data_IF_743486615363
#
_entry.id   IF_743486615363
#
_cell.length_a   1.000
_cell.length_b   1.000
_cell.length_c   1.000
_cell.angle_alpha   90.00
_cell.angle_beta   90.00
_cell.angle_gamma   90.00
#
_symmetry.space_group_name_H-M   'P 1'
#
loop_
_entity.id
_entity.type
_entity.pdbx_description
1 polymer ?
#
# COMPACT_ATOMS: atom_id res chain seq x y z
N UNK A 1 10.98 9.13 -23.04
CA UNK A 1 12.72 8.61 -23.10
C UNK A 1 13.60 9.41 -22.42
N UNK A 2 13.52 11.04 -22.48
CA UNK A 2 14.96 11.63 -21.12
C UNK A 2 14.67 10.57 -19.73
N UNK A 3 13.71 10.31 -19.18
CA UNK A 3 13.89 9.52 -17.57
C UNK A 3 14.40 8.34 -17.60
N UNK A 4 14.02 7.34 -19.16
CA UNK A 4 14.36 6.07 -19.04
C UNK A 4 15.90 6.30 -19.19
N UNK A 5 16.73 7.12 -19.75
CA UNK A 5 18.31 7.23 -20.32
C UNK A 5 18.71 7.38 -18.89
N UNK A 6 18.46 8.38 -18.09
CA UNK A 6 18.73 9.02 -17.09
C UNK A 6 18.86 7.58 -16.08
N UNK A 7 17.77 6.78 -15.68
CA UNK A 7 18.12 5.48 -14.70
C UNK A 7 18.91 4.89 -15.41
N UNK A 8 19.30 4.58 -16.83
CA UNK A 8 20.12 3.75 -17.47
C UNK A 8 21.45 3.78 -16.92
N UNK A 9 21.91 5.44 -17.07
CA UNK A 9 22.80 5.42 -16.75
C UNK A 9 23.12 5.65 -15.63
N UNK A 10 22.23 5.68 -14.28
CA UNK A 10 22.49 5.19 -13.01
C UNK A 10 23.26 4.27 -12.19
N UNK A 11 22.16 3.16 -12.82
CA UNK A 11 22.44 1.69 -12.67
C UNK A 11 23.78 1.36 -13.32
N UNK A 12 23.84 1.67 -14.44
CA UNK A 12 25.61 1.63 -15.42
C UNK A 12 26.48 1.99 -14.51
N UNK A 13 26.06 3.28 -12.97
CA UNK A 13 26.97 4.04 -12.47
C UNK A 13 27.13 3.27 -11.41
N UNK A 14 26.42 3.13 -10.56
CA UNK A 14 25.94 1.75 -9.55
C UNK A 14 26.72 0.62 -9.58
N UNK A 15 27.02 -0.27 -11.22
CA UNK A 15 26.98 -1.43 -11.41
C UNK A 15 25.66 -2.26 -10.90
N UNK A 16 24.66 -1.91 -10.70
CA UNK A 16 23.30 -2.47 -10.56
C UNK A 16 22.60 -3.70 -11.40
N UNK A 17 22.90 -3.07 -12.74
CA UNK A 17 22.41 -4.01 -13.94
C UNK A 17 22.66 -5.09 -13.77
N UNK A 18 23.91 -5.89 -12.97
CA UNK A 18 24.12 -7.21 -13.05
C UNK A 18 24.46 -7.84 -11.56
N UNK A 19 23.71 -7.51 -10.70
CA UNK A 19 23.42 -7.59 -9.44
C UNK A 19 22.71 -9.14 -9.10
N UNK A 20 22.85 -9.98 -8.67
CA UNK A 20 22.21 -11.08 -8.54
C UNK A 20 21.04 -10.74 -8.20
N UNK A 21 20.35 -9.47 -7.25
CA UNK A 21 19.32 -9.05 -6.98
C UNK A 21 18.38 -8.61 -8.47
N UNK A 22 18.91 -7.50 -9.12
CA UNK A 22 18.56 -7.43 -10.52
C UNK A 22 18.12 -8.43 -11.12
N UNK A 23 19.20 -9.30 -11.53
CA UNK A 23 18.89 -10.43 -12.54
C UNK A 23 17.67 -11.49 -12.12
N UNK A 24 18.08 -11.87 -10.28
CA UNK A 24 16.50 -12.31 -9.97
C UNK A 24 15.30 -11.20 -10.24
N UNK A 25 15.12 -10.30 -10.20
CA UNK A 25 13.91 -9.41 -10.31
C UNK A 25 13.62 -9.56 -11.99
N UNK A 26 14.59 -9.34 -12.71
CA UNK A 26 14.14 -9.76 -14.12
C UNK A 26 13.22 -10.98 -14.64
N UNK A 27 14.08 -11.87 -14.06
CA UNK A 27 13.37 -13.51 -14.14
C UNK A 27 12.45 -13.35 -13.44
N UNK A 28 12.25 -13.52 -12.03
CA UNK A 28 10.80 -13.36 -11.10
C UNK A 28 9.59 -12.31 -12.04
N UNK A 29 10.10 -11.24 -12.58
CA UNK A 29 8.96 -10.50 -13.28
C UNK A 29 8.49 -10.93 -14.96
N UNK A 30 9.66 -11.57 -15.22
CA UNK A 30 9.39 -12.34 -16.69
C UNK A 30 8.34 -13.53 -16.93
N UNK A 31 8.88 -14.20 -15.59
CA UNK A 31 8.63 -15.65 -16.05
C UNK A 31 7.22 -16.20 -14.81
N UNK A 32 7.20 -15.22 -13.58
CA UNK A 32 6.82 -15.82 -12.49
C UNK A 32 5.39 -14.81 -12.39
N UNK A 33 6.10 -13.22 -12.18
CA UNK A 33 5.10 -12.22 -11.64
C UNK A 33 5.17 -11.29 -12.38
N UNK A 34 4.70 -10.24 -13.30
CA UNK A 34 5.01 -9.44 -14.08
C UNK A 34 5.09 -7.70 -13.32
N UNK A 35 4.24 -8.09 -11.76
CA UNK A 35 3.87 -7.38 -10.67
C UNK A 35 5.25 -7.32 -9.76
N UNK A 36 6.13 -8.18 -9.53
CA UNK A 36 7.07 -8.31 -8.65
C UNK A 36 7.93 -6.98 -8.71
N UNK A 37 8.45 -6.76 -7.74
CA UNK A 37 9.21 -5.97 -7.64
C UNK A 37 9.87 -6.22 -5.91
N UNK A 38 10.74 -5.33 -6.07
CA UNK A 38 12.24 -5.38 -4.79
C UNK A 38 11.47 -5.00 -3.61
N UNK A 39 11.80 -5.82 -2.50
CA UNK A 39 11.62 -5.35 -1.02
C UNK A 39 11.61 -3.45 -0.65
N UNK A 40 10.57 -3.10 -0.29
CA UNK A 40 10.89 -0.98 0.02
C UNK A 40 10.23 0.09 -1.05
N UNK A 41 9.67 -0.40 -1.77
CA UNK A 41 9.06 -0.06 -2.56
C UNK A 41 7.65 -0.29 -2.30
N UNK A 42 6.32 1.13 -1.85
CA UNK A 42 4.98 0.86 -2.12
C UNK A 42 4.57 0.53 -3.34
N UNK A 43 4.11 -0.49 -3.26
CA UNK A 43 3.54 -1.10 -4.34
C UNK A 43 1.41 -1.61 -4.12
N UNK A 44 1.33 -0.38 -4.78
CA UNK A 44 -0.06 -0.61 -4.62
C UNK A 44 -0.82 -0.89 -5.97
N UNK A 45 -1.91 -1.84 -5.84
CA UNK A 45 -2.14 -1.76 -7.30
C UNK A 45 -3.43 -1.41 -7.18
N UNK A 46 -4.27 -1.26 -8.79
CA UNK A 46 -5.68 -1.20 -8.70
C UNK A 46 -6.91 -1.77 -7.84
N UNK A 47 -5.96 -3.15 -8.13
CA UNK A 47 -7.35 -4.52 -7.12
C UNK A 47 -6.46 -4.43 -5.69
N UNK A 48 -5.71 -3.92 -5.23
CA UNK A 48 -4.44 -4.27 -4.03
C UNK A 48 -5.94 -3.21 -3.06
N UNK A 49 -6.77 -3.61 -2.27
CA UNK A 49 -7.85 -3.07 -1.81
C UNK A 49 -8.20 -4.09 -0.17
N UNK A 50 -9.03 -3.75 0.84
CA UNK A 50 -9.40 -4.47 1.75
C UNK A 50 -10.39 -4.47 1.41
N UNK A 51 -10.74 -5.86 1.99
CA UNK A 51 -11.83 -6.48 1.20
C UNK A 51 -12.85 -6.30 2.86
N UNK A 52 -13.26 -5.18 2.96
CA UNK A 52 -13.53 -4.58 4.83
C UNK A 52 -14.94 -6.33 5.20
N UNK A 53 -16.00 -6.05 4.12
CA UNK A 53 -16.77 -7.34 4.49
C UNK A 53 -16.66 -8.74 4.49
N UNK A 54 -15.56 -9.15 3.70
CA UNK A 54 -14.40 -10.33 4.14
C UNK A 54 -14.19 -10.55 5.08
N UNK A 55 -13.72 -9.93 6.03
CA UNK A 55 -13.23 -9.45 7.49
C UNK A 55 -14.02 -9.68 8.46
N UNK A 56 -15.33 -8.95 8.38
CA UNK A 56 -16.47 -8.71 9.23
C UNK A 56 -16.94 -9.92 9.39
N UNK A 57 -17.40 -11.18 8.25
CA UNK A 57 -17.84 -12.05 7.91
C UNK A 57 -16.72 -13.52 8.49
N UNK A 58 -15.49 -13.12 8.46
CA UNK A 58 -14.33 -14.35 8.73
C UNK A 58 -14.36 -14.47 10.55
N UNK A 59 -14.89 -13.26 10.64
CA UNK A 59 -14.33 -12.93 12.45
C UNK A 59 -15.81 -12.98 13.23
N UNK A 60 -17.47 -12.82 12.67
CA UNK A 60 -18.50 -13.17 13.47
C UNK A 60 -18.68 -13.79 14.13
N UNK A 61 -18.20 -15.41 14.15
CA UNK A 61 -18.57 -16.26 15.01
C UNK A 61 -17.86 -16.17 16.05
N UNK A 62 -16.67 -15.87 16.10
CA UNK A 62 -15.46 -15.74 16.64
C UNK A 62 -15.21 -14.48 18.16
N UNK A 63 -15.97 -13.74 17.89
CA UNK A 63 -15.47 -12.19 18.04
C UNK A 63 -16.48 -11.28 18.01
N UNK A 64 -16.81 -10.71 18.97
CA UNK A 64 -17.54 -9.26 19.23
C UNK A 64 -16.81 -7.93 18.71
N UNK A 65 -17.84 -7.46 17.96
CA UNK A 65 -17.27 -6.27 17.66
C UNK A 65 -17.47 -5.02 18.34
N UNK A 66 -16.66 -4.80 18.94
CA UNK A 66 -16.54 -4.00 19.85
C UNK A 66 -16.66 -1.95 19.50
N UNK A 67 -16.09 -2.43 18.30
CA UNK A 67 -15.86 -0.91 17.33
C UNK A 67 -15.88 -0.68 16.32
N UNK A 68 -16.16 -0.33 15.29
CA UNK A 68 -16.31 -0.35 13.76
C UNK A 68 -16.07 1.55 12.92
N UNK A 69 -14.77 1.79 12.89
CA UNK A 69 -15.37 3.33 12.47
C UNK A 69 -14.38 3.65 11.37
N UNK A 70 -15.05 4.61 10.29
CA UNK A 70 -14.26 5.06 9.32
C UNK A 70 -13.33 6.85 10.12
N UNK A 71 -12.58 6.98 9.79
CA UNK A 71 -12.21 8.63 9.85
C UNK A 71 -11.19 9.19 8.81
N UNK A 72 -11.01 10.78 8.88
CA UNK A 72 -9.76 10.89 7.79
C UNK A 72 -8.60 11.40 8.67
N UNK A 73 -7.58 10.87 8.54
CA UNK A 73 -6.15 11.19 9.20
C UNK A 73 -6.24 12.67 9.46
N UNK A 74 -5.99 13.20 10.40
CA UNK A 74 -5.27 14.90 10.53
C UNK A 74 -3.77 14.63 9.75
N UNK A 75 -3.76 15.77 8.91
CA UNK A 75 -2.30 16.05 8.28
C UNK A 75 -1.70 17.21 8.65
N UNK A 76 -0.99 17.45 9.40
CA UNK A 76 -0.12 18.57 9.77
C UNK A 76 -0.58 19.43 8.25
N UNK A 77 0.53 19.11 7.33
CA UNK A 77 0.43 20.10 6.06
C UNK A 77 -0.76 20.69 5.38
N UNK A 78 -2.06 20.11 5.83
CA UNK A 78 -3.37 20.47 5.32
C UNK A 78 -3.65 21.96 6.22
N UNK A 79 -3.32 21.73 7.43
CA UNK A 79 -3.99 22.30 8.50
C UNK A 79 -4.92 22.59 9.06
N UNK A 80 -5.27 22.64 9.83
CA UNK A 80 -6.78 22.60 11.28
C UNK A 80 -7.86 22.84 10.41
N UNK A 81 -8.19 23.82 9.30
CA UNK A 81 -9.08 24.54 8.58
C UNK A 81 -9.82 23.36 7.87
N UNK A 82 -8.49 22.81 6.88
CA UNK A 82 -9.42 21.84 5.78
C UNK A 82 -10.04 20.74 6.59
N UNK A 83 -8.75 20.24 7.02
CA UNK A 83 -9.46 19.05 8.18
C UNK A 83 -11.00 19.34 8.59
N UNK A 84 -11.00 20.19 9.59
CA UNK A 84 -12.45 20.45 10.17
C UNK A 84 -13.50 20.28 9.31
N UNK A 85 -13.07 20.97 7.32
CA UNK A 85 -14.41 21.10 6.76
C UNK A 85 -14.39 19.72 5.84
N UNK A 86 -13.50 18.79 5.99
CA UNK A 86 -13.77 17.60 5.37
C UNK A 86 -13.86 16.49 6.35
N UNK A 87 -13.83 16.57 7.44
CA UNK A 87 -13.53 14.94 8.27
C UNK A 87 -14.96 14.33 8.98
N UNK A 88 -15.90 14.96 8.38
CA UNK A 88 -17.44 14.00 8.54
C UNK A 88 -17.57 13.67 7.35
N UNK A 89 -17.22 14.05 5.74
CA UNK A 89 -17.50 14.29 4.49
C UNK A 89 -16.90 12.82 3.86
N UNK A 90 -15.64 13.06 4.57
CA UNK A 90 -14.30 11.90 3.56
C UNK A 90 -13.30 10.83 4.92
N UNK A 91 -13.23 9.79 4.32
CA UNK A 91 -12.19 8.85 4.97
C UNK A 91 -11.04 8.23 4.09
N UNK A 92 -9.91 8.04 4.91
CA UNK A 92 -8.61 7.63 4.27
C UNK A 92 -8.25 6.03 5.27
N UNK A 93 -8.78 6.33 6.81
CA UNK A 93 -8.91 5.38 7.38
C UNK A 93 -10.07 4.98 8.17
N UNK A 94 -9.51 3.63 8.52
CA UNK A 94 -10.15 2.38 8.81
C UNK A 94 -9.63 1.46 10.19
N UNK A 95 -10.35 1.59 11.52
CA UNK A 95 -10.25 0.73 12.15
C UNK A 95 -11.44 -0.37 12.48
N UNK A 96 -11.12 -1.83 13.22
CA UNK A 96 -12.34 -2.39 13.80
C UNK A 96 -11.43 -2.99 14.91
N UNK A 97 -12.15 -2.75 16.29
CA UNK A 97 -11.85 -3.56 17.36
C UNK A 97 -12.68 -4.73 17.75
N UNK A 98 -12.28 -5.97 17.42
CA UNK A 98 -12.77 -7.21 18.12
C UNK A 98 -12.27 -7.64 20.08
N UNK A 99 -13.45 -7.76 20.25
CA UNK A 99 -13.16 -8.80 21.20
C UNK A 99 -13.46 -10.10 21.69
N UNK A 100 -12.73 -11.37 21.90
CA UNK A 100 -12.83 -12.59 22.09
C UNK A 100 -13.69 -12.87 23.05
N UNK A 101 -14.45 -13.95 22.57
CA UNK A 101 -15.31 -14.08 23.51
C UNK A 101 -14.72 -14.65 25.02
#
# INVERSE_FOLDING_TARGET
MREQNKLLKQLIETRELFTYDFLKTVLIKLFVNSRYEREGDLHVWKDDHIEWNKILQLLADKFEIISNNDYLLYRPKGGIVLYEKYKNICNDMKYIIYRKY
#
